data_IF_727725844279
#
_entry.id   IF_727725844279
#
_cell.length_a   1.000
_cell.length_b   1.000
_cell.length_c   1.000
_cell.angle_alpha   90.00
_cell.angle_beta   90.00
_cell.angle_gamma   90.00
#
_symmetry.space_group_name_H-M   'P 1'
#
loop_
_entity.id
_entity.type
_entity.pdbx_description
1 polymer ?
#
# COMPACT_ATOMS: atom_id res chain seq x y z
N UNK A 1 -9.06 -36.68 -19.40
CA UNK A 1 -9.53 -35.17 -19.31
C UNK A 1 -8.68 -34.49 -18.42
N UNK A 2 -7.42 -33.98 -18.60
CA UNK A 2 -6.66 -33.04 -18.20
C UNK A 2 -7.11 -31.78 -17.59
N UNK A 3 -7.61 -31.83 -16.01
CA UNK A 3 -7.90 -30.70 -15.32
C UNK A 3 -6.95 -29.54 -15.23
N UNK A 4 -7.03 -28.16 -16.43
CA UNK A 4 -6.80 -27.31 -16.31
C UNK A 4 -6.71 -26.82 -15.37
N UNK A 5 -5.18 -26.87 -14.49
CA UNK A 5 -5.32 -26.12 -13.38
C UNK A 5 -4.83 -24.63 -13.86
N UNK A 6 -5.80 -23.85 -13.88
CA UNK A 6 -5.78 -21.95 -13.61
C UNK A 6 -4.97 -21.60 -13.10
N UNK A 7 -3.87 -21.94 -12.35
CA UNK A 7 -3.02 -21.43 -11.86
C UNK A 7 -1.84 -20.22 -12.39
N UNK A 8 -2.95 -18.93 -12.32
CA UNK A 8 -2.78 -17.46 -12.61
C UNK A 8 -1.70 -17.56 -11.86
N UNK A 9 -0.19 -17.39 -12.39
CA UNK A 9 1.16 -16.94 -11.59
C UNK A 9 0.81 -15.48 -11.30
N UNK A 10 -0.51 -15.25 -10.47
CA UNK A 10 -0.43 -13.84 -9.72
C UNK A 10 -0.71 -14.21 -8.10
N UNK A 11 -0.55 -13.02 -7.12
CA UNK A 11 -1.20 -13.19 -5.41
C UNK A 11 -2.27 -13.67 -5.59
N UNK A 12 -3.45 -13.39 -6.48
CA UNK A 12 -4.96 -13.25 -6.64
C UNK A 12 -5.57 -12.54 -5.36
N UNK A 13 -4.91 -11.13 -5.46
CA UNK A 13 -5.24 -10.08 -4.49
C UNK A 13 -7.04 -9.85 -4.78
N UNK A 14 -7.84 -9.09 -3.55
CA UNK A 14 -9.55 -9.13 -3.93
C UNK A 14 -9.33 -7.76 -4.39
N UNK A 15 -8.81 -6.95 -4.79
CA UNK A 15 -9.20 -5.93 -5.49
C UNK A 15 -7.45 -4.92 -5.57
N UNK A 16 -7.56 -4.04 -6.66
CA UNK A 16 -6.31 -3.10 -6.76
C UNK A 16 -6.48 -2.33 -5.88
N UNK A 17 -4.99 -2.24 -4.78
CA UNK A 17 -4.39 -1.60 -4.03
C UNK A 17 -5.17 0.31 -4.20
N UNK A 18 -5.09 0.97 -5.24
CA UNK A 18 -5.41 1.85 -5.25
C UNK A 18 -6.77 2.45 -5.68
N UNK A 19 -7.38 1.34 -6.10
CA UNK A 19 -9.06 1.70 -5.90
C UNK A 19 -8.99 1.83 -4.41
N UNK A 20 -8.63 0.03 -3.80
CA UNK A 20 -9.50 0.70 -2.30
C UNK A 20 -9.01 1.45 -1.28
N UNK A 21 -7.48 2.44 -1.72
CA UNK A 21 -7.36 3.27 -0.60
C UNK A 21 -8.33 4.91 -1.30
N UNK A 22 -8.04 4.80 -2.76
CA UNK A 22 -9.01 5.97 -3.73
C UNK A 22 -10.46 5.88 -3.05
N UNK A 23 -11.06 4.91 -3.31
CA UNK A 23 -12.47 4.51 -2.75
C UNK A 23 -12.97 4.62 -1.48
N UNK A 24 -12.39 4.27 -0.45
CA UNK A 24 -12.40 5.02 1.11
C UNK A 24 -11.73 6.34 1.35
N UNK A 25 -10.94 6.71 0.61
CA UNK A 25 -10.54 8.04 1.08
C UNK A 25 -11.50 9.18 0.29
N UNK A 26 -12.62 8.61 -0.86
CA UNK A 26 -13.64 9.39 -1.73
C UNK A 26 -14.73 9.30 -0.96
N UNK A 27 -14.59 8.64 -0.23
CA UNK A 27 -16.11 7.93 1.10
C UNK A 27 -16.19 9.12 2.10
N UNK A 28 -14.67 9.06 2.47
CA UNK A 28 -14.57 9.61 3.98
C UNK A 28 -14.31 11.23 3.69
N UNK A 29 -14.07 12.09 2.49
CA UNK A 29 -14.18 12.98 1.99
C UNK A 29 -15.77 13.25 1.58
N UNK A 30 -16.31 12.80 0.76
CA UNK A 30 -17.98 12.74 0.76
C UNK A 30 -18.58 13.15 2.70
N UNK A 31 -18.01 12.05 2.83
CA UNK A 31 -18.84 12.03 4.37
C UNK A 31 -18.43 13.23 5.20
N UNK A 32 -17.64 13.67 4.84
CA UNK A 32 -16.89 14.98 5.75
C UNK A 32 -17.87 16.43 4.99
N UNK A 33 -17.85 16.48 3.75
CA UNK A 33 -18.25 17.61 3.13
C UNK A 33 -19.79 17.51 3.39
N UNK A 34 -20.34 16.77 3.85
CA UNK A 34 -21.92 16.49 3.95
C UNK A 34 -21.99 17.28 5.74
N UNK A 35 -20.96 16.32 6.26
CA UNK A 35 -21.51 16.70 8.12
C UNK A 35 -20.50 17.50 8.46
N UNK A 36 -19.56 17.89 8.03
CA UNK A 36 -18.40 19.10 8.40
C UNK A 36 -17.55 18.50 9.57
N UNK A 37 -16.82 17.64 9.74
CA UNK A 37 -16.22 16.73 10.96
C UNK A 37 -14.58 17.29 11.24
N UNK A 38 -14.13 18.22 11.76
CA UNK A 38 -12.49 19.01 11.84
C UNK A 38 -12.24 17.75 12.90
N UNK A 39 -11.06 17.71 12.82
CA UNK A 39 -10.35 16.97 14.10
C UNK A 39 -9.17 17.25 14.31
N UNK A 40 -8.56 17.88 13.50
CA UNK A 40 -6.93 18.81 14.39
C UNK A 40 -8.02 20.50 13.76
N UNK A 41 -6.39 21.21 15.09
CA UNK A 41 -6.44 22.36 14.84
C UNK A 41 -5.57 22.86 13.12
N UNK A 42 -6.54 24.16 12.54
CA UNK A 42 -5.91 24.21 10.77
C UNK A 42 -4.11 24.47 10.70
N UNK A 43 -3.92 24.42 11.79
CA UNK A 43 -2.34 24.73 11.40
C UNK A 43 -1.62 23.28 11.56
N UNK A 44 -1.95 22.83 12.74
CA UNK A 44 -1.70 20.96 12.66
C UNK A 44 -1.95 20.31 11.25
N UNK A 45 -3.09 20.50 10.95
CA UNK A 45 -3.81 19.70 9.86
C UNK A 45 -2.47 20.34 8.36
N UNK A 46 -2.12 21.23 8.41
CA UNK A 46 -1.03 21.41 7.09
C UNK A 46 -0.08 21.50 7.47
N UNK A 47 0.62 21.24 8.51
CA UNK A 47 1.87 21.21 9.43
C UNK A 47 2.08 19.49 8.93
N UNK A 48 1.21 19.01 9.25
CA UNK A 48 1.35 16.96 9.72
C UNK A 48 1.11 16.51 8.03
N UNK A 49 0.04 16.92 6.99
CA UNK A 49 -0.75 16.74 5.85
C UNK A 49 0.67 16.86 4.85
N UNK A 50 1.38 18.02 4.60
CA UNK A 50 1.83 18.16 3.72
C UNK A 50 3.25 17.04 3.68
N UNK A 51 4.05 17.40 4.87
CA UNK A 51 4.92 15.72 5.29
C UNK A 51 4.75 14.70 4.59
N UNK A 52 3.51 14.09 5.09
CA UNK A 52 3.07 12.94 4.71
C UNK A 52 2.73 12.87 3.34
N UNK A 53 2.12 13.70 2.77
CA UNK A 53 1.84 13.42 1.52
C UNK A 53 2.81 13.52 0.35
N UNK A 54 4.08 14.39 0.66
CA UNK A 54 5.51 14.49 0.28
C UNK A 54 6.16 13.48 0.45
N UNK A 55 6.30 12.82 1.54
CA UNK A 55 7.18 11.78 1.94
C UNK A 55 6.22 10.59 1.48
N UNK A 56 5.22 10.01 1.48
CA UNK A 56 4.27 9.16 0.93
C UNK A 56 4.34 9.15 -0.66
N UNK A 57 4.90 10.37 -1.44
CA UNK A 57 4.88 10.25 -3.10
C UNK A 57 6.55 9.98 -3.11
N UNK A 58 7.48 10.47 -2.43
CA UNK A 58 8.91 10.09 -2.72
C UNK A 58 9.17 8.78 -2.24
N UNK A 59 8.39 8.11 -1.14
CA UNK A 59 8.50 6.81 -1.00
C UNK A 59 8.02 5.70 -2.11
N UNK A 60 6.59 6.45 -2.64
CA UNK A 60 6.12 5.69 -3.90
C UNK A 60 7.09 5.45 -5.09
N UNK A 61 7.53 7.11 -5.46
CA UNK A 61 8.81 7.35 -6.73
C UNK A 61 9.85 6.27 -6.69
N UNK A 62 10.39 6.26 -5.83
CA UNK A 62 11.80 5.20 -5.01
C UNK A 62 11.48 4.05 -5.23
N UNK A 63 10.08 3.60 -4.49
CA UNK A 63 9.58 1.72 -4.38
C UNK A 63 9.51 1.65 -5.84
N UNK A 64 8.35 2.65 -6.86
CA UNK A 64 8.31 1.72 -8.17
C UNK A 64 9.74 1.82 -8.91
N UNK A 65 10.55 3.09 -8.96
CA UNK A 65 11.73 2.87 -9.62
C UNK A 65 13.04 1.62 -9.50
N UNK A 66 12.57 0.92 -7.75
CA UNK A 66 13.47 0.18 -7.46
C UNK A 66 12.82 -1.64 -8.26
N UNK A 67 11.57 -1.55 -8.14
CA UNK A 67 10.72 -2.21 -8.81
C UNK A 67 11.08 -2.73 -10.65
N UNK A 68 11.67 -1.11 -10.96
CA UNK A 68 11.67 -1.04 -12.52
C UNK A 68 12.77 -1.86 -13.12
N UNK A 69 13.54 -1.60 -12.05
CA UNK A 69 15.47 -1.86 -11.79
C UNK A 69 15.51 -3.34 -12.33
N UNK A 70 14.61 -3.57 -11.44
CA UNK A 70 14.48 -4.97 -10.83
C UNK A 70 13.51 -6.24 -11.96
N UNK A 71 13.28 -5.07 -13.38
CA UNK A 71 12.47 -5.92 -14.48
C UNK A 71 11.37 -6.42 -13.63
N UNK A 72 10.65 -6.25 -12.15
CA UNK A 72 9.35 -7.07 -11.96
C UNK A 72 8.56 -6.06 -11.75
N UNK A 73 7.34 -6.76 -11.83
CA UNK A 73 6.06 -5.72 -12.23
C UNK A 73 5.45 -5.30 -11.13
N UNK A 74 4.83 -3.45 -11.29
CA UNK A 74 4.58 -3.10 -9.69
C UNK A 74 3.07 -3.46 -10.11
N UNK A 75 2.09 -4.50 -10.99
CA UNK A 75 0.98 -4.86 -10.48
C UNK A 75 0.82 -5.83 -10.45
N UNK A 76 0.31 -6.02 -9.00
CA UNK A 76 -0.11 -7.26 -8.66
C UNK A 76 -1.24 -8.38 -9.20
N UNK A 77 -1.63 -8.17 -10.39
CA UNK A 77 -2.39 -9.12 -11.22
C UNK A 77 -0.83 -9.74 -12.28
N UNK A 78 0.02 -9.02 -11.84
CA UNK A 78 1.02 -9.40 -12.98
C UNK A 78 2.33 -10.61 -12.05
N UNK A 79 2.79 -11.72 -13.07
CA UNK A 79 3.96 -12.14 -12.17
C UNK A 79 4.77 -11.46 -11.51
N UNK A 80 5.58 -11.92 -10.35
CA UNK A 80 6.32 -11.00 -9.90
C UNK A 80 7.75 -11.71 -10.46
N UNK A 81 8.95 -11.25 -11.04
CA UNK A 81 10.41 -11.25 -12.15
C UNK A 81 10.87 -11.93 -10.89
N UNK A 82 11.27 -10.81 -10.17
CA UNK A 82 12.02 -10.71 -9.02
C UNK A 82 11.65 -10.39 -7.54
N UNK A 83 12.90 -10.61 -6.36
CA UNK A 83 12.50 -10.05 -4.80
C UNK A 83 13.23 -8.90 -4.97
N UNK A 84 12.37 -7.63 -4.54
CA UNK A 84 12.82 -6.45 -4.90
C UNK A 84 13.77 -6.22 -3.28
N UNK A 85 14.91 -5.86 -2.83
CA UNK A 85 15.36 -5.41 -1.64
C UNK A 85 16.24 -3.99 -1.40
N UNK A 86 16.15 -3.75 -2.80
CA UNK A 86 16.63 -2.45 -2.78
C UNK A 86 16.04 -1.15 -2.17
N UNK A 87 16.84 0.15 -2.09
CA UNK A 87 16.28 1.34 -1.80
C UNK A 87 15.32 1.32 -0.15
N UNK A 88 13.98 1.66 -0.55
CA UNK A 88 13.29 1.78 -0.26
C UNK A 88 12.53 0.12 0.79
N UNK A 89 12.46 -0.91 -0.10
CA UNK A 89 12.41 -2.14 0.45
C UNK A 89 13.68 -2.30 1.83
N UNK A 90 14.34 -2.16 1.77
CA UNK A 90 15.63 -2.60 3.07
C UNK A 90 14.65 -2.11 4.29
N UNK A 91 13.84 -1.24 4.28
CA UNK A 91 13.41 -0.20 5.40
C UNK A 91 11.39 -1.17 5.63
N UNK A 92 11.36 -1.38 4.90
CA UNK A 92 9.90 -1.75 4.51
C UNK A 92 9.57 -3.12 3.34
N UNK A 93 9.24 -3.90 3.57
CA UNK A 93 8.48 -5.05 2.34
C UNK A 93 7.63 -4.19 1.90
N UNK A 94 6.77 -3.37 2.24
CA UNK A 94 5.51 -2.98 1.36
C UNK A 94 5.59 -1.37 1.23
N UNK A 95 6.97 -0.38 0.08
CA UNK A 95 6.97 0.58 0.16
C UNK A 95 5.83 1.27 -0.82
N UNK A 96 5.05 0.83 -1.34
CA UNK A 96 4.03 1.18 -2.03
C UNK A 96 2.40 1.17 -1.33
N UNK A 97 2.47 0.30 -0.67
CA UNK A 97 1.34 0.57 0.11
C UNK A 97 1.88 1.48 1.65
N UNK A 98 2.58 1.53 1.81
CA UNK A 98 3.22 2.82 3.03
C UNK A 98 3.12 4.11 2.45
N UNK A 99 3.70 4.38 0.96
CA UNK A 99 3.43 5.59 0.21
C UNK A 99 1.52 6.13 -0.15
N UNK A 100 0.81 4.81 -0.33
CA UNK A 100 -0.41 5.19 -0.56
C UNK A 100 -1.34 5.54 1.17
N UNK A 101 -0.69 4.77 2.29
CA UNK A 101 -1.11 4.89 3.24
C UNK A 101 -0.87 6.80 3.93
N UNK A 102 0.82 7.29 3.78
CA UNK A 102 0.69 8.28 3.80
C UNK A 102 0.38 9.03 3.51
N UNK A 103 0.18 9.00 1.62
CA UNK A 103 -0.81 10.02 0.74
C UNK A 103 -2.35 10.53 1.27
N UNK A 104 -2.74 9.19 1.76
CA UNK A 104 -4.01 8.73 2.49
C UNK A 104 -4.41 9.37 3.61
N UNK A 105 -3.63 9.27 4.95
CA UNK A 105 -3.59 10.19 6.28
C UNK A 105 -3.40 11.84 5.82
N UNK A 106 -2.50 12.10 5.10
CA UNK A 106 -2.09 13.54 4.46
C UNK A 106 -2.93 14.26 4.05
N UNK A 107 -3.78 13.81 2.78
CA UNK A 107 -5.17 14.27 2.45
C UNK A 107 -6.31 14.09 3.35
N UNK A 108 -6.28 13.10 4.24
CA UNK A 108 -7.72 13.02 5.34
C UNK A 108 -7.05 14.23 6.50
N UNK A 109 -5.74 14.62 6.69
CA UNK A 109 -5.30 15.85 7.72
C UNK A 109 -5.60 16.97 6.84
N UNK A 110 -4.95 17.02 5.36
CA UNK A 110 -5.30 18.82 4.66
C UNK A 110 -6.78 18.77 4.51
N UNK A 111 -7.14 17.68 4.37
CA UNK A 111 -9.31 18.28 4.34
C UNK A 111 -10.03 18.37 5.82
N UNK A 112 -8.53 18.21 6.78
CA UNK A 112 -9.44 17.82 7.96
C UNK A 112 -10.58 17.18 8.30
N UNK A 113 -10.25 15.82 7.78
CA UNK A 113 -11.93 15.14 7.21
C UNK A 113 -11.51 14.09 8.08
N UNK A 114 -12.46 13.89 9.66
CA UNK A 114 -12.27 12.93 10.22
C UNK A 114 -12.81 11.60 9.85
N UNK A 115 -13.78 11.99 9.69
CA UNK A 115 -14.59 10.30 8.68
C UNK A 115 -13.62 9.40 7.47
N UNK A 116 -13.06 10.33 6.47
CA UNK A 116 -11.62 9.30 6.13
C UNK A 116 -10.54 8.79 7.06
N UNK A 117 -10.06 9.67 8.04
CA UNK A 117 -9.22 9.51 9.48
C UNK A 117 -9.63 8.22 9.45
N UNK A 118 -11.09 8.01 10.43
CA UNK A 118 -11.46 7.07 10.79
C UNK A 118 -11.74 5.89 9.62
N UNK A 119 -11.62 5.63 8.19
CA UNK A 119 -11.58 5.01 7.43
C UNK A 119 -10.47 3.82 7.26
N UNK A 120 -9.46 4.72 7.92
CA UNK A 120 -8.03 4.16 7.47
C UNK A 120 -7.62 2.86 7.60
N UNK A 121 -8.18 3.06 9.12
CA UNK A 121 -7.78 1.67 10.20
C UNK A 121 -8.29 0.28 9.36
N UNK A 122 -9.60 0.61 8.88
CA UNK A 122 -10.57 -0.51 8.12
C UNK A 122 -9.64 -0.71 6.59
N UNK A 123 -9.11 0.53 6.01
CA UNK A 123 -8.15 0.28 4.63
C UNK A 123 -7.26 -0.55 4.49
N UNK A 124 -6.26 -0.11 6.01
CA UNK A 124 -5.27 -1.19 6.48
C UNK A 124 -5.38 -2.48 6.68
N UNK A 125 -6.83 -2.91 7.16
CA UNK A 125 -7.16 -4.27 7.69
C UNK A 125 -7.48 -5.05 6.24
N UNK A 126 -7.95 -4.68 5.25
CA UNK A 126 -8.17 -4.37 4.37
C UNK A 126 -7.05 -5.22 3.41
N UNK A 127 -6.03 -3.95 3.13
CA UNK A 127 -4.65 -4.33 2.69
C UNK A 127 -3.98 -5.28 3.27
N UNK A 128 -3.91 -5.27 4.37
CA UNK A 128 -3.29 -6.73 5.39
C UNK A 128 -3.92 -7.89 4.91
N UNK A 129 -5.25 -8.25 5.00
CA UNK A 129 -5.59 -9.51 4.72
C UNK A 129 -5.85 -9.67 2.97
N UNK A 130 -6.29 -9.11 2.48
CA UNK A 130 -6.69 -8.89 1.16
C UNK A 130 -5.29 -9.26 0.44
N UNK A 131 -4.49 -8.49 0.66
CA UNK A 131 -3.33 -8.16 -0.08
C UNK A 131 -2.28 -8.67 0.38
N UNK A 132 -1.82 -8.04 1.25
CA UNK A 132 -0.30 -8.03 1.60
C UNK A 132 0.03 -9.68 2.04
N UNK A 133 -0.67 -10.56 3.03
CA UNK A 133 -0.57 -11.20 2.92
C UNK A 133 -0.61 -12.52 2.19
N UNK A 134 -1.68 -12.24 0.80
CA UNK A 134 -1.33 -13.20 -0.39
C UNK A 134 -0.66 -12.81 -1.29
N UNK A 135 -0.10 -11.47 -1.49
CA UNK A 135 1.43 -11.29 -2.19
C UNK A 135 2.60 -12.17 -1.33
N UNK A 136 2.44 -11.59 0.10
CA UNK A 136 3.59 -12.76 1.11
C UNK A 136 3.41 -14.25 0.87
N UNK A 137 2.71 -14.75 0.63
CA UNK A 137 2.63 -16.33 0.13
C UNK A 137 2.36 -16.74 -0.86
N UNK A 138 2.71 -15.78 -2.28
CA UNK A 138 2.91 -16.09 -3.22
C UNK A 138 4.43 -15.57 -3.76
N UNK A 139 4.82 -14.90 -3.16
CA UNK A 139 6.42 -14.71 -3.16
C UNK A 139 6.96 -15.54 -2.50
N UNK A 140 6.67 -16.06 -1.56
CA UNK A 140 7.08 -17.03 -0.70
C UNK A 140 7.44 -18.37 -1.38
N UNK A 141 6.24 -18.94 -1.95
CA UNK A 141 5.81 -19.93 -3.07
C UNK A 141 6.60 -20.11 -4.30
N UNK A 142 6.89 -18.95 -4.67
CA UNK A 142 7.40 -18.52 -6.03
C UNK A 142 9.39 -18.29 -5.65
N UNK A 143 9.50 -17.71 -4.80
CA UNK A 143 11.10 -17.33 -4.59
C UNK A 143 11.97 -18.13 -3.55
N UNK A 144 10.79 -19.22 -2.79
CA UNK A 144 11.28 -19.89 -1.64
C UNK A 144 12.00 -19.52 -0.70
N UNK A 145 13.52 -19.76 -0.47
CA UNK A 145 14.63 -19.42 0.94
C UNK A 145 14.59 -17.89 0.42
N UNK A 146 14.74 -17.58 -0.55
CA UNK A 146 15.57 -15.95 -1.08
C UNK A 146 13.97 -14.98 -0.60
N UNK A 147 13.15 -15.11 -1.16
CA UNK A 147 12.01 -14.30 -0.09
C UNK A 147 12.19 -14.59 1.62
N UNK A 148 11.63 -15.78 2.36
CA UNK A 148 12.20 -16.06 3.08
C UNK A 148 13.11 -15.35 4.24
N UNK A 149 14.31 -15.70 3.46
CA UNK A 149 15.98 -14.75 4.15
C UNK A 149 15.32 -13.33 4.29
N UNK A 150 14.67 -12.78 2.94
CA UNK A 150 14.50 -11.26 3.20
C UNK A 150 13.17 -11.05 4.42
N UNK A 151 12.37 -11.72 3.76
CA UNK A 151 11.13 -11.45 5.02
C UNK A 151 11.49 -11.56 6.91
N UNK A 152 12.83 -12.50 6.64
CA UNK A 152 13.54 -12.13 7.99
C UNK A 152 14.21 -11.37 8.57
N UNK A 153 14.89 -10.14 7.18
CA UNK A 153 15.68 -9.10 7.69
C UNK A 153 14.82 -7.73 7.71
N UNK A 154 13.63 -8.17 7.27
CA UNK A 154 12.86 -6.73 6.56
C UNK A 154 11.28 -6.60 7.26
N UNK A 155 11.20 -5.40 8.19
CA UNK A 155 9.84 -5.79 8.66
C UNK A 155 8.70 -5.46 7.56
N UNK A 156 7.53 -5.84 7.86
CA UNK A 156 6.42 -5.78 6.97
C UNK A 156 5.86 -4.09 6.93
N UNK A 157 6.35 -3.47 7.81
CA UNK A 157 5.57 -2.20 7.52
C UNK A 157 6.91 -1.78 8.12
N UNK A 158 6.87 -0.68 9.11
CA UNK A 158 7.95 0.05 9.74
C UNK A 158 8.61 -0.31 11.57
#
# INVERSE_FOLDING_TARGET
>A
MSGENNNTDNPGVIAPPPLIYSGALAAGLLANRRYHMPFLPHRFARTLGWPLVVGGLVIGFLGEREMRRAETNVDPYKPATAVVTGGPFRFTRNPLYLSMTLIYGGISALANALPAALLLPIVLRLMQQGVIEREERYLERKFGDEYVHYKLGTPRWI
#
